data_IF_983859438556
#
_entry.id   IF_983859438556
#
_cell.length_a   1.000
_cell.length_b   1.000
_cell.length_c   1.000
_cell.angle_alpha   90.00
_cell.angle_beta   90.00
_cell.angle_gamma   90.00
#
_symmetry.space_group_name_H-M   'P 1'
#
loop_
_entity.id
_entity.type
_entity.pdbx_description
1 polymer ?
#
# COMPACT_ATOMS: atom_id res chain seq x y z
N UNK A 1 3.81 5.98 -20.87
CA UNK A 1 4.05 7.04 -20.12
C UNK A 1 3.25 8.14 -21.12
N UNK A 2 3.70 7.98 -22.41
CA UNK A 2 2.77 8.66 -23.63
C UNK A 2 1.43 8.25 -23.77
N UNK A 3 1.33 7.53 -23.36
CA UNK A 3 -0.04 6.61 -23.19
C UNK A 3 -1.19 7.66 -22.66
N UNK A 4 -0.82 7.39 -21.90
CA UNK A 4 -1.38 7.86 -20.12
C UNK A 4 -1.80 9.72 -20.69
N UNK A 5 -0.70 10.33 -20.77
CA UNK A 5 -0.65 11.83 -21.18
C UNK A 5 -1.19 12.08 -22.64
N UNK A 6 -2.16 11.51 -23.03
CA UNK A 6 -1.91 11.68 -24.52
C UNK A 6 -3.84 12.09 -24.28
N UNK A 7 -4.73 12.30 -23.51
CA UNK A 7 -6.08 12.83 -23.16
C UNK A 7 -6.82 12.08 -23.98
N UNK A 8 -6.36 10.67 -24.46
CA UNK A 8 -7.41 9.80 -25.21
C UNK A 8 -7.80 8.42 -24.76
N UNK A 9 -7.47 8.83 -23.41
CA UNK A 9 -8.08 7.37 -23.06
C UNK A 9 -9.25 7.79 -21.95
N UNK A 10 -10.57 6.89 -21.47
CA UNK A 10 -11.49 7.00 -21.03
C UNK A 10 -10.73 6.75 -19.66
N UNK A 11 -12.15 7.36 -18.41
CA UNK A 11 -11.52 6.55 -17.20
C UNK A 11 -11.16 5.40 -16.77
N UNK A 12 -11.89 3.86 -17.27
CA UNK A 12 -12.01 2.60 -17.51
C UNK A 12 -10.15 2.36 -17.70
N UNK A 13 -9.71 3.17 -18.84
CA UNK A 13 -8.60 3.00 -19.72
C UNK A 13 -7.45 3.23 -18.91
N UNK A 14 -7.42 4.34 -18.28
CA UNK A 14 -6.80 5.45 -17.22
C UNK A 14 -6.34 4.57 -15.97
N UNK A 15 -7.45 4.13 -15.03
CA UNK A 15 -7.11 3.12 -14.22
C UNK A 15 -6.53 2.34 -14.58
N UNK A 16 -7.33 1.49 -15.55
CA UNK A 16 -6.14 -0.13 -16.02
C UNK A 16 -5.18 0.24 -16.45
N UNK A 17 -4.68 1.13 -16.48
CA UNK A 17 -2.95 1.90 -17.23
C UNK A 17 -2.14 2.00 -15.88
N UNK A 18 -2.43 2.55 -15.41
CA UNK A 18 -2.27 3.24 -13.83
C UNK A 18 -1.49 1.98 -13.09
N UNK A 19 -2.86 1.04 -12.91
CA UNK A 19 -2.58 -0.13 -11.83
C UNK A 19 -2.15 -1.19 -12.66
N UNK A 20 -1.61 -1.34 -14.33
CA UNK A 20 -0.45 -1.86 -14.65
C UNK A 20 0.80 -1.32 -14.42
N UNK A 21 0.73 0.03 -14.96
CA UNK A 21 2.08 0.83 -14.54
C UNK A 21 2.26 0.81 -12.53
N UNK A 22 1.35 0.20 -11.37
CA UNK A 22 1.58 0.17 -10.41
C UNK A 22 2.39 -1.11 -10.22
N UNK A 23 2.02 -2.30 -10.58
CA UNK A 23 2.79 -3.31 -10.79
C UNK A 23 3.90 -4.02 -11.28
N UNK A 24 4.33 -3.27 -11.94
CA UNK A 24 5.89 -2.89 -13.21
C UNK A 24 6.84 -2.50 -12.08
N UNK A 25 7.58 -3.57 -11.76
CA UNK A 25 9.01 -3.58 -11.01
C UNK A 25 10.17 -2.74 -11.32
N UNK A 26 10.14 -1.38 -11.88
CA UNK A 26 11.40 -0.58 -12.19
C UNK A 26 11.41 1.11 -11.76
N UNK A 27 12.40 1.40 -11.74
CA UNK A 27 12.69 2.77 -11.44
C UNK A 27 12.02 4.02 -12.10
N UNK A 28 11.88 3.64 -13.54
CA UNK A 28 11.14 3.89 -14.73
C UNK A 28 9.42 4.33 -14.58
N UNK A 29 9.16 2.72 -14.02
CA UNK A 29 7.54 3.11 -13.25
C UNK A 29 7.16 3.65 -12.28
N UNK A 30 7.92 3.68 -11.34
CA UNK A 30 7.93 4.41 -10.63
C UNK A 30 7.81 5.68 -10.65
N UNK A 31 9.37 5.99 -11.14
CA UNK A 31 9.47 7.76 -11.99
C UNK A 31 8.20 8.53 -12.46
N UNK A 32 7.91 7.51 -13.41
CA UNK A 32 6.42 7.48 -14.27
C UNK A 32 4.90 8.01 -13.64
N UNK A 33 4.97 6.94 -12.47
CA UNK A 33 4.21 7.17 -11.47
C UNK A 33 4.24 8.44 -10.73
N UNK A 34 5.19 9.11 -10.05
CA UNK A 34 5.23 9.76 -9.24
C UNK A 34 5.23 11.45 -10.42
N UNK A 35 5.47 11.48 -11.57
CA UNK A 35 5.28 12.63 -12.80
C UNK A 35 3.74 12.65 -12.70
N UNK A 36 3.12 11.23 -12.74
CA UNK A 36 1.35 11.65 -12.85
C UNK A 36 0.82 12.33 -11.88
N UNK A 37 1.44 11.88 -10.59
CA UNK A 37 0.72 12.19 -8.99
C UNK A 37 1.14 13.87 -9.13
N UNK A 38 2.18 13.81 -9.76
CA UNK A 38 2.12 15.83 -9.35
C UNK A 38 1.69 16.45 -10.43
N UNK A 39 1.33 15.84 -11.47
CA UNK A 39 0.59 16.41 -12.42
C UNK A 39 -0.82 17.28 -12.35
N UNK A 40 -1.03 18.35 -11.57
CA UNK A 40 -2.48 18.58 -11.38
C UNK A 40 -3.85 18.63 -12.37
N UNK A 41 -3.26 18.51 -13.81
CA UNK A 41 -4.23 18.70 -14.83
C UNK A 41 -4.28 16.96 -15.00
N UNK A 42 -3.48 16.05 -14.99
CA UNK A 42 -3.69 14.59 -15.13
C UNK A 42 -5.06 14.06 -14.83
N UNK A 43 -6.10 13.71 -15.08
CA UNK A 43 -7.34 13.54 -14.42
C UNK A 43 -7.43 12.53 -13.16
N UNK A 44 -6.37 11.44 -13.59
CA UNK A 44 -6.22 10.44 -12.22
C UNK A 44 -5.05 10.36 -11.56
N UNK A 45 -4.49 12.14 -10.95
CA UNK A 45 -3.88 12.34 -9.89
C UNK A 45 -3.74 12.04 -8.70
N UNK A 46 -4.77 11.64 -8.17
CA UNK A 46 -5.01 11.18 -6.99
C UNK A 46 -4.96 9.81 -6.66
N UNK A 47 -5.43 8.97 -7.41
CA UNK A 47 -5.27 7.86 -7.95
C UNK A 47 -3.54 7.47 -8.00
N UNK A 48 -2.89 7.55 -8.68
CA UNK A 48 -1.28 7.78 -8.96
C UNK A 48 -0.73 8.08 -7.56
N UNK A 49 -1.39 9.48 -7.30
CA UNK A 49 -0.27 9.95 -5.39
C UNK A 49 -0.54 8.61 -4.73
N UNK A 50 -1.91 7.90 -4.57
CA UNK A 50 -2.02 6.41 -3.93
C UNK A 50 -1.57 5.49 -4.23
N UNK A 51 -0.87 5.53 -5.33
CA UNK A 51 -0.08 4.33 -6.12
C UNK A 51 1.17 4.73 -5.61
N UNK A 52 1.70 5.55 -5.64
CA UNK A 52 2.81 6.03 -5.18
C UNK A 52 3.25 5.65 -3.77
N UNK A 53 2.12 6.05 -2.85
CA UNK A 53 1.86 5.38 -1.56
C UNK A 53 2.34 4.19 -1.65
N UNK A 54 1.85 3.46 -1.88
CA UNK A 54 1.68 2.15 -1.44
C UNK A 54 2.29 1.32 -2.27
N UNK A 55 2.99 1.82 -2.82
CA UNK A 55 4.38 1.26 -3.74
C UNK A 55 5.69 1.47 -3.24
N UNK A 56 5.76 2.36 -2.89
CA UNK A 56 6.95 2.80 -2.31
C UNK A 56 7.50 1.79 -1.04
N UNK A 57 6.80 1.85 -0.50
CA UNK A 57 7.54 0.49 0.69
C UNK A 57 7.37 -1.25 0.07
N UNK A 58 6.95 -1.19 -0.62
CA UNK A 58 6.58 -2.70 -1.05
C UNK A 58 7.16 -3.10 -2.56
N UNK A 59 6.38 -2.95 -3.44
CA UNK A 59 7.21 -3.10 -4.74
C UNK A 59 8.51 -2.34 -5.50
N UNK A 60 8.10 -1.21 -5.14
CA UNK A 60 9.65 -0.41 -5.37
C UNK A 60 10.70 0.44 -4.76
N UNK A 61 10.19 -0.40 -3.08
CA UNK A 61 11.20 0.14 -1.91
C UNK A 61 12.47 0.02 -2.17
N UNK A 62 13.23 -0.33 -3.76
CA UNK A 62 14.66 -0.93 -3.73
C UNK A 62 14.70 0.83 -4.63
N UNK A 63 13.92 1.54 -5.33
CA UNK A 63 14.30 2.61 -6.31
C UNK A 63 14.34 4.19 -5.22
N UNK A 64 14.24 4.47 -4.41
CA UNK A 64 14.42 5.62 -3.10
C UNK A 64 12.84 6.33 -3.99
N UNK A 65 11.75 6.03 -4.08
CA UNK A 65 10.85 6.83 -4.63
C UNK A 65 10.48 8.23 -3.62
N UNK A 66 10.85 8.21 -2.57
CA UNK A 66 10.84 9.55 -1.91
C UNK A 66 11.92 11.02 -2.16
N UNK A 67 13.35 9.96 -2.68
CA UNK A 67 14.27 11.13 -3.68
C UNK A 67 13.35 11.24 -4.77
N UNK A 68 12.98 10.71 -5.62
CA UNK A 68 12.40 10.57 -6.91
C UNK A 68 11.08 11.82 -7.21
N UNK A 69 10.24 11.67 -5.72
CA UNK A 69 9.44 12.68 -5.70
C UNK A 69 9.83 13.87 -5.23
N UNK A 70 11.15 14.06 -4.30
CA UNK A 70 11.88 15.41 -4.22
C UNK A 70 12.81 15.68 -5.40
N UNK A 71 12.99 15.43 -6.44
CA UNK A 71 13.82 15.58 -7.36
C UNK A 71 12.64 15.86 -8.67
N UNK A 72 11.83 15.72 -8.51
CA UNK A 72 10.43 16.13 -9.11
C UNK A 72 9.81 17.15 -8.47
N UNK A 73 10.09 17.89 -7.75
CA UNK A 73 9.67 18.89 -7.11
C UNK A 73 8.24 18.67 -5.89
N UNK A 74 8.46 16.99 -5.92
CA UNK A 74 7.12 17.28 -4.73
C UNK A 74 7.50 17.46 -3.62
N UNK A 75 6.68 16.95 -2.39
CA UNK A 75 6.46 16.45 -1.04
C UNK A 75 6.44 15.07 -1.15
N UNK A 76 7.63 15.18 -0.27
CA UNK A 76 7.80 12.94 0.16
C UNK A 76 6.52 12.71 1.17
N UNK A 77 6.49 13.94 1.91
CA UNK A 77 5.37 13.40 3.18
C UNK A 77 4.18 13.55 3.01
N UNK A 78 3.82 13.83 1.72
CA UNK A 78 2.46 14.03 0.90
C UNK A 78 2.35 12.95 0.56
N UNK A 79 2.99 12.13 0.06
CA UNK A 79 2.69 10.65 -0.31
C UNK A 79 2.80 9.63 1.17
N UNK A 80 2.17 10.31 2.29
CA UNK A 80 1.48 9.38 2.88
C UNK A 80 0.41 8.32 2.02
N UNK A 81 0.91 7.28 2.94
CA UNK A 81 -0.73 6.00 2.92
C UNK A 81 -1.58 7.10 2.94
N UNK A 82 -2.51 6.68 1.86
CA UNK A 82 -4.08 7.81 1.95
C UNK A 82 -4.69 6.62 3.09
N UNK A 83 -4.77 6.80 4.52
CA UNK A 83 -5.81 6.09 5.09
C UNK A 83 -7.32 6.04 4.13
N UNK A 84 -8.00 4.70 4.29
CA UNK A 84 -9.58 4.79 4.43
C UNK A 84 -10.07 5.57 5.65
N UNK A 85 -11.49 5.92 5.36
CA UNK A 85 -12.45 6.66 5.99
C UNK A 85 -13.02 5.68 6.76
N UNK A 86 -12.64 5.00 7.14
CA UNK A 86 -12.92 3.82 8.33
C UNK A 86 -12.27 4.73 9.66
N UNK A 87 -13.22 4.14 10.91
CA UNK A 87 -12.56 5.16 11.77
C UNK A 87 -11.58 4.51 12.30
N UNK A 88 -10.66 5.15 12.81
CA UNK A 88 -9.04 4.36 13.19
C UNK A 88 -9.14 3.95 14.41
N UNK A 89 -9.96 3.78 14.97
CA UNK A 89 -9.97 3.38 16.06
C UNK A 89 -11.40 2.27 16.35
N UNK A 90 -11.34 0.85 16.93
CA UNK A 90 -12.79 0.13 17.20
C UNK A 90 -12.94 1.18 18.76
N UNK A 91 -13.74 0.78 19.03
CA UNK A 91 -14.21 1.65 20.61
C UNK A 91 -13.35 0.57 21.77
N UNK A 92 -12.59 1.36 22.42
CA UNK A 92 -11.69 0.92 23.38
C UNK A 92 -10.53 0.21 23.20
N UNK A 93 -10.08 0.24 21.78
CA UNK A 93 -8.53 -0.03 20.95
C UNK A 93 -7.80 1.34 21.95
N UNK A 94 -6.41 0.75 22.50
CA UNK A 94 -5.53 1.51 23.02
C UNK A 94 -4.91 2.62 21.52
N UNK A 95 -4.72 3.25 21.52
CA UNK A 95 -3.54 4.33 20.71
C UNK A 95 -2.32 3.66 20.21
N UNK A 96 -2.04 3.24 19.28
CA UNK A 96 -0.94 2.58 19.23
C UNK A 96 0.25 3.49 18.86
N UNK A 97 1.37 3.40 19.48
CA UNK A 97 2.69 4.40 19.01
C UNK A 97 2.85 4.52 17.80
N UNK A 98 3.47 5.61 17.40
CA UNK A 98 4.03 5.99 16.19
C UNK A 98 4.83 4.83 15.50
N UNK A 99 4.81 4.75 14.06
CA UNK A 99 5.38 3.40 13.36
C UNK A 99 6.94 3.70 13.28
N UNK A 100 7.30 4.69 13.64
CA UNK A 100 9.06 4.86 14.14
C UNK A 100 9.30 4.51 15.19
N UNK A 101 8.31 4.36 16.16
CA UNK A 101 8.95 4.20 17.71
C UNK A 101 8.37 2.72 17.84
N UNK A 102 7.76 2.12 16.96
CA UNK A 102 7.32 0.24 16.87
C UNK A 102 8.58 0.24 16.14
N UNK A 103 8.70 0.36 15.27
CA UNK A 103 10.41 -0.20 13.98
C UNK A 103 11.53 0.13 15.33
N UNK A 104 11.72 0.90 16.09
CA UNK A 104 12.73 0.50 16.92
C UNK A 104 12.93 -0.13 18.12
N UNK A 105 11.77 -0.75 18.62
CA UNK A 105 11.84 -1.93 19.60
C UNK A 105 12.45 -2.61 19.46
N UNK A 106 13.17 -3.28 20.32
CA UNK A 106 13.58 -5.15 19.78
C UNK A 106 12.56 -5.89 19.74
N UNK A 107 13.02 -6.30 18.73
CA UNK A 107 11.78 -7.78 18.21
C UNK A 107 12.10 -8.84 19.14
N UNK A 108 10.97 -10.11 19.27
CA UNK A 108 11.77 -11.28 19.54
C UNK A 108 10.95 -12.00 18.40
N UNK A 109 11.50 -13.07 17.78
CA UNK A 109 11.00 -14.02 16.73
C UNK A 109 10.34 -14.72 17.45
N UNK A 110 10.31 -15.82 18.56
CA UNK A 110 9.69 -16.81 18.89
C UNK A 110 8.63 -15.90 20.00
N UNK A 111 8.47 -15.25 20.18
CA UNK A 111 7.19 -14.80 20.52
C UNK A 111 6.54 -14.22 19.50
N UNK A 112 6.81 -13.52 18.63
CA UNK A 112 6.15 -12.66 17.17
C UNK A 112 5.39 -14.24 16.39
N UNK A 113 6.27 -14.78 16.08
CA UNK A 113 5.72 -16.37 15.69
C UNK A 113 4.48 -16.93 16.72
N UNK A 114 4.92 -17.13 17.86
CA UNK A 114 3.76 -17.80 18.40
C UNK A 114 2.51 -16.41 18.21
N UNK A 115 2.57 -15.31 18.44
CA UNK A 115 1.36 -13.92 18.24
C UNK A 115 0.59 -14.37 17.32
N UNK A 116 1.48 -14.58 16.20
CA UNK A 116 1.20 -14.44 14.73
C UNK A 116 0.33 -15.64 14.08
N UNK A 117 -0.33 -16.23 15.58
CA UNK A 117 -0.77 -18.10 14.93
C UNK A 117 -2.46 -17.17 14.81
N UNK A 118 -2.88 -16.08 15.76
CA UNK A 118 -4.04 -15.98 15.15
C UNK A 118 -4.31 -15.38 13.05
N UNK A 119 -3.52 -15.05 12.80
CA UNK A 119 -3.28 -14.42 11.84
C UNK A 119 -4.14 -15.85 10.32
N UNK A 120 -3.44 -16.88 11.15
CA UNK A 120 -3.78 -18.12 10.13
C UNK A 120 -4.75 -18.38 9.92
N UNK A 121 -5.86 -17.91 10.64
CA UNK A 121 -7.53 -17.89 10.62
C UNK A 121 -7.89 -17.21 9.45
N UNK A 122 -6.97 -16.12 8.78
CA UNK A 122 -7.27 -15.61 7.13
C UNK A 122 -6.07 -15.55 6.26
N UNK A 123 -5.00 -15.74 7.01
CA UNK A 123 -3.78 -15.84 5.67
C UNK A 123 -3.26 -17.36 5.98
N UNK A 124 -2.87 -17.71 5.13
CA UNK A 124 -1.47 -18.66 4.86
C UNK A 124 0.13 -18.04 5.29
N UNK A 125 0.91 -19.18 6.20
CA UNK A 125 2.21 -18.88 6.23
C UNK A 125 2.90 -20.34 6.08
N UNK A 126 3.91 -20.54 5.41
CA UNK A 126 4.55 -21.70 5.37
C UNK A 126 3.41 -22.76 5.03
N UNK A 127 2.11 -22.30 4.22
CA UNK A 127 1.57 -23.34 3.61
C UNK A 127 0.51 -24.18 4.58
N UNK A 128 0.52 -23.36 5.86
CA UNK A 128 -0.40 -23.39 7.07
C UNK A 128 -1.28 -22.30 7.19
N UNK A 129 -2.97 -22.28 7.69
CA UNK A 129 -3.90 -21.41 7.92
C UNK A 129 -4.69 -21.62 6.28
N UNK A 130 -5.91 -20.11 6.74
CA UNK A 130 -6.62 -20.29 5.58
C UNK A 130 -6.43 -19.43 4.26
N UNK A 131 -7.10 -19.40 3.37
CA UNK A 131 -6.63 -18.81 2.16
C UNK A 131 -7.73 -17.99 1.76
N UNK A 132 -7.95 -17.15 2.61
CA UNK A 132 -9.12 -16.13 2.62
C UNK A 132 -8.53 -14.98 1.99
N UNK A 133 -7.45 -14.26 2.72
CA UNK A 133 -6.55 -12.98 2.92
C UNK A 133 -5.16 -13.34 1.94
N UNK A 134 -4.31 -12.67 1.57
CA UNK A 134 -3.46 -12.78 0.94
C UNK A 134 -2.46 -13.79 1.58
N UNK A 135 -1.38 -14.79 1.38
CA UNK A 135 -0.30 -15.76 1.58
C UNK A 135 0.61 -14.80 1.63
N UNK A 136 1.01 -14.61 3.02
CA UNK A 136 2.08 -14.09 3.75
C UNK A 136 3.12 -14.33 3.91
N UNK A 137 3.88 -15.72 3.67
CA UNK A 137 4.70 -16.90 3.56
C UNK A 137 6.21 -16.32 3.09
N UNK A 138 5.86 -15.18 2.13
CA UNK A 138 7.21 -14.14 1.42
C UNK A 138 6.82 -12.72 1.80
N UNK A 139 6.05 -12.49 2.33
CA UNK A 139 5.10 -11.09 2.65
C UNK A 139 6.66 -10.23 3.19
N UNK A 140 6.89 -10.28 3.99
CA UNK A 140 7.63 -10.09 4.96
C UNK A 140 9.15 -9.57 3.94
N UNK A 141 9.26 -10.80 2.91
CA UNK A 141 10.92 -10.24 2.76
C UNK A 141 10.76 -9.05 0.96
N UNK A 142 9.20 -8.48 0.53
CA UNK A 142 8.97 -7.67 -0.34
C UNK A 142 8.90 -6.70 0.52
N UNK A 143 8.27 -5.96 1.67
CA UNK A 143 7.98 -5.28 2.53
C UNK A 143 9.08 -4.40 3.79
N UNK A 144 8.94 -2.88 3.95
CA UNK A 144 9.41 -2.45 4.57
C UNK A 144 9.47 -2.84 6.01
N UNK A 145 9.92 -2.33 7.15
CA UNK A 145 9.29 -2.87 8.31
C UNK A 145 8.47 -1.99 9.12
N UNK A 146 8.95 -0.93 8.65
CA UNK A 146 7.71 0.08 8.73
C UNK A 146 6.20 -0.15 7.61
N UNK A 147 6.68 -0.55 6.65
CA UNK A 147 5.29 -0.95 5.81
C UNK A 147 4.54 -2.35 6.84
N UNK A 148 5.74 -3.23 7.22
CA UNK A 148 4.53 -4.37 8.00
C UNK A 148 3.94 -3.86 9.26
N UNK A 149 4.45 -2.77 10.34
CA UNK A 149 3.97 -2.49 11.32
C UNK A 149 2.37 -1.69 10.47
N UNK A 150 2.75 -0.47 9.67
CA UNK A 150 1.41 -0.16 9.70
C UNK A 150 0.59 -1.31 8.40
N UNK A 151 0.70 -2.40 8.26
CA UNK A 151 -0.30 -3.32 7.37
C UNK A 151 -0.87 -3.92 8.58
N UNK A 152 -0.33 -3.82 9.95
CA UNK A 152 -0.62 -4.80 10.82
C UNK A 152 -1.70 -3.61 11.87
N UNK A 153 -1.05 -2.63 12.16
CA UNK A 153 -1.81 -1.60 12.49
C UNK A 153 -2.81 -0.98 12.30
N UNK A 154 -2.76 -0.74 11.00
CA UNK A 154 -3.76 -0.28 10.01
C UNK A 154 -4.28 -0.74 9.18
N UNK A 155 -4.35 -2.41 8.89
CA UNK A 155 -4.84 -3.27 7.92
C UNK A 155 -5.74 -2.80 6.80
N UNK A 156 -6.95 -1.74 6.76
CA UNK A 156 -7.64 -1.12 5.70
C UNK A 156 -6.42 -0.15 4.59
N UNK A 157 -5.26 0.52 5.39
CA UNK A 157 -4.98 1.54 4.72
C UNK A 157 -4.55 0.94 3.48
N UNK A 158 -4.00 -0.37 3.29
CA UNK A 158 -3.35 -0.91 2.29
C UNK A 158 -3.67 -2.24 1.82
N UNK A 159 -5.11 -2.43 1.42
CA UNK A 159 -5.89 -3.24 0.77
C UNK A 159 -4.89 -3.77 -0.45
N UNK A 160 -4.42 -5.37 -0.70
CA UNK A 160 -3.82 -5.91 -1.81
C UNK A 160 -4.79 -5.93 -3.09
N UNK A 161 -4.36 -5.66 -3.77
CA UNK A 161 -5.53 -5.62 -5.14
C UNK A 161 -6.41 -7.20 -5.33
N UNK A 162 -7.78 -7.27 -5.10
CA UNK A 162 -8.59 -8.54 -5.07
C UNK A 162 -9.18 -9.12 -4.09
N UNK A 163 -8.05 -7.96 -2.72
CA UNK A 163 -9.06 -8.83 -1.45
C UNK A 163 -9.82 -7.05 -1.30
N UNK A 164 -9.95 -6.15 -1.82
CA UNK A 164 -10.77 -5.04 -1.47
C UNK A 164 -12.88 -5.62 -1.11
N UNK A 165 -13.02 -5.36 -0.09
CA UNK A 165 -14.18 -5.57 0.21
C UNK A 165 -15.16 -4.82 -0.23
N UNK A 166 -16.55 -5.60 -0.90
CA UNK A 166 -17.72 -4.48 -1.43
C UNK A 166 -18.49 -4.95 -0.18
N UNK A 167 -19.05 -3.36 0.23
CA UNK A 167 -20.48 -3.59 0.85
C UNK A 167 -21.67 -3.67 0.26
N UNK A 168 -22.60 -4.60 0.52
CA UNK A 168 -23.96 -4.60 -0.73
C UNK A 168 -25.06 -3.75 0.77
N UNK A 169 -25.73 -3.12 0.42
CA UNK A 169 -26.56 -2.68 1.07
C UNK A 169 -27.57 -3.34 0.13
N UNK A 170 -28.71 -4.07 0.72
CA UNK A 170 -30.03 -4.42 0.07
C UNK A 170 -31.23 -3.45 0.58
N UNK A 171 -31.91 -2.99 -0.05
CA UNK A 171 -33.56 -2.20 0.39
C UNK A 171 -34.12 -3.72 0.19
N UNK A 172 -34.52 -2.94 1.88
CA UNK A 172 -35.89 -3.67 2.06
C UNK A 172 -36.96 -3.61 1.58
#
# INVERSE_FOLDING_TARGET
RARLLSGKLNETELKRDLTTLAFTRSAEAAGTMVELSLNKQFAQADLAKWWVGNRKGSLWKAFDVDAIVKARGGDASAAKLVGSDLPAEMPGSKALAPVEAIAALKGDAANGKAASAVCQACHKFDGKGIDFGPDLTTYAKQQSLESLILNIAQPSNNISHGFEGTRVVLDD
#
